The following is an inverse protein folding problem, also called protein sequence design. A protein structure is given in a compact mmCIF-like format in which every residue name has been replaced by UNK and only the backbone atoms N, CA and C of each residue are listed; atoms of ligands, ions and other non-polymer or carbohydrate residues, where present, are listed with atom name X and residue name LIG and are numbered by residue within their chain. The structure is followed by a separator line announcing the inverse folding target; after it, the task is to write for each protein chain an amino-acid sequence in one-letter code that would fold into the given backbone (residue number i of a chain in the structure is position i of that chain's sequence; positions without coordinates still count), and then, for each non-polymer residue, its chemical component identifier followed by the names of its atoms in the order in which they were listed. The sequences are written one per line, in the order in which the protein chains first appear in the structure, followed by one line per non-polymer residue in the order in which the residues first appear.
data_IF_552083250033
#
_entry.id   IF_552083250033
#
_cell.length_a   1.000
_cell.length_b   1.000
_cell.length_c   1.000
_cell.angle_alpha   90.00
_cell.angle_beta   90.00
_cell.angle_gamma   90.00
#
_symmetry.space_group_name_H-M   'P 1'
#
loop_
_entity.id
_entity.type
_entity.pdbx_description
1 polymer ?
#
# COMPACT_ATOMS: atom_id res chain seq x y z
N UNK A 1 44.52 11.67 -27.68
CA UNK A 1 43.98 12.98 -27.18
C UNK A 1 43.12 12.50 -25.46
N UNK A 2 44.32 13.18 -24.52
CA UNK A 2 43.24 12.24 -23.24
C UNK A 2 42.21 13.03 -22.85
N UNK A 3 40.83 12.59 -22.81
CA UNK A 3 39.36 13.42 -22.52
C UNK A 3 39.66 13.65 -20.95
N UNK A 4 40.08 15.04 -20.52
CA UNK A 4 40.37 15.61 -19.67
C UNK A 4 38.86 16.18 -18.88
N UNK A 5 38.53 14.47 -17.59
CA UNK A 5 37.69 14.53 -17.11
C UNK A 5 37.42 16.20 -16.35
N UNK A 6 36.02 16.78 -16.75
CA UNK A 6 35.60 17.95 -15.92
C UNK A 6 34.55 17.82 -14.74
N UNK A 7 34.72 19.00 -14.24
CA UNK A 7 34.16 19.34 -12.92
C UNK A 7 32.44 19.18 -13.46
N UNK A 8 32.26 19.51 -14.66
CA UNK A 8 30.94 19.37 -15.14
C UNK A 8 30.26 17.78 -15.49
N UNK A 9 31.39 17.16 -16.03
CA UNK A 9 31.19 15.64 -15.90
C UNK A 9 31.04 14.70 -15.01
N UNK A 10 31.56 15.34 -13.80
CA UNK A 10 31.25 14.57 -12.27
C UNK A 10 30.16 14.95 -11.55
N UNK A 11 29.58 16.21 -11.85
CA UNK A 11 28.13 17.23 -11.32
C UNK A 11 27.18 16.34 -12.66
N UNK A 12 27.06 15.64 -13.85
CA UNK A 12 26.18 15.39 -14.78
C UNK A 12 26.11 13.53 -13.93
N UNK A 13 27.13 13.41 -13.82
CA UNK A 13 27.16 11.59 -13.30
C UNK A 13 26.36 11.73 -11.99
N UNK A 14 26.78 12.67 -10.85
CA UNK A 14 25.91 12.97 -9.65
C UNK A 14 24.78 12.78 -9.58
N UNK A 15 23.85 13.76 -10.23
CA UNK A 15 22.41 13.83 -11.07
C UNK A 15 21.95 12.95 -11.51
N UNK A 16 22.89 12.04 -12.42
CA UNK A 16 22.25 11.06 -13.43
C UNK A 16 21.98 9.42 -11.88
N UNK A 17 23.25 9.64 -11.28
CA UNK A 17 23.09 8.74 -10.00
C UNK A 17 22.27 8.67 -9.11
N UNK A 18 22.06 10.07 -8.26
CA UNK A 18 20.76 10.31 -7.65
C UNK A 18 19.34 10.15 -8.26
N UNK A 19 18.84 10.43 -9.70
CA UNK A 19 17.73 10.21 -9.88
C UNK A 19 17.52 8.77 -10.28
N UNK A 20 18.80 8.03 -10.81
CA UNK A 20 18.29 6.27 -10.73
C UNK A 20 18.21 5.96 -9.42
N UNK A 21 19.01 6.51 -8.35
CA UNK A 21 19.00 5.49 -6.78
C UNK A 21 17.24 6.76 -6.26
N UNK A 22 16.54 7.53 -7.33
CA UNK A 22 14.94 7.75 -6.07
C UNK A 22 14.51 6.85 -7.33
N UNK A 23 14.29 6.36 -8.58
CA UNK A 23 13.82 5.33 -8.93
C UNK A 23 13.56 4.05 -8.64
N UNK A 24 14.91 3.78 -8.35
CA UNK A 24 15.11 2.43 -7.24
C UNK A 24 14.00 2.78 -6.04
N UNK A 25 14.38 3.78 -5.29
CA UNK A 25 13.42 3.70 -3.91
C UNK A 25 12.11 3.63 -4.20
N UNK A 26 11.12 5.05 -5.32
CA UNK A 26 10.13 4.85 -5.62
C UNK A 26 9.48 3.50 -6.32
N UNK A 27 10.13 3.05 -6.75
CA UNK A 27 10.08 1.30 -6.80
C UNK A 27 9.63 0.30 -5.91
N UNK A 28 11.03 0.59 -5.29
CA UNK A 28 10.61 -0.11 -3.68
C UNK A 28 9.48 -0.61 -2.80
N UNK A 29 9.39 1.18 -3.00
CA UNK A 29 7.83 1.41 -2.30
C UNK A 29 6.59 1.13 -2.84
N UNK A 30 6.78 1.22 -3.93
CA UNK A 30 5.46 0.73 -4.79
C UNK A 30 5.19 -0.60 -4.70
N UNK A 31 6.68 -1.44 -4.92
CA UNK A 31 6.45 -3.12 -4.72
C UNK A 31 6.05 -3.28 -3.17
N UNK A 32 6.54 -2.91 -1.81
CA UNK A 32 6.05 -2.96 -1.24
C UNK A 32 4.78 -2.23 -0.51
N UNK A 33 3.87 -1.51 -0.56
CA UNK A 33 3.09 -1.18 -0.52
C UNK A 33 1.60 -2.16 -1.59
N UNK A 34 2.02 -2.66 -2.55
CA UNK A 34 1.33 -3.48 -2.92
C UNK A 34 1.52 -4.85 -2.65
N UNK A 35 2.51 -5.72 -2.03
CA UNK A 35 2.74 -6.32 -1.31
C UNK A 35 2.63 -7.29 -0.04
N UNK A 36 2.90 -6.32 0.54
CA UNK A 36 2.72 -5.91 2.45
C UNK A 36 1.45 -6.11 3.14
N UNK A 37 0.33 -5.84 2.41
CA UNK A 37 -0.84 -5.57 2.70
C UNK A 37 -1.84 -6.73 1.70
N UNK A 38 -2.02 -7.85 2.42
CA UNK A 38 -2.92 -8.69 1.46
C UNK A 38 -4.18 -7.93 1.90
N UNK A 39 -4.73 -7.80 0.28
CA UNK A 39 -6.33 -7.02 -0.28
C UNK A 39 -7.25 -7.51 0.47
N UNK A 40 -6.93 -8.82 0.98
CA UNK A 40 -7.91 -9.23 2.39
C UNK A 40 -7.52 -9.82 3.34
N UNK A 41 -8.34 -8.39 4.46
CA UNK A 41 -7.51 -8.68 6.02
C UNK A 41 -8.28 -9.45 6.47
N UNK A 42 -8.14 -10.44 7.80
CA UNK A 42 -8.85 -11.23 8.57
C UNK A 42 -9.51 -10.36 9.87
N UNK A 43 -10.75 -11.08 9.92
CA UNK A 43 -11.42 -10.39 11.34
C UNK A 43 -10.93 -9.79 12.01
N UNK A 44 -9.99 -10.37 12.60
CA UNK A 44 -9.35 -10.34 13.95
C UNK A 44 -8.55 -8.84 13.60
N UNK A 45 -8.12 -8.86 12.63
CA UNK A 45 -6.78 -7.85 12.20
C UNK A 45 -7.98 -6.36 11.73
N UNK A 46 -8.77 -6.59 11.16
CA UNK A 46 -9.36 -5.63 10.30
C UNK A 46 -10.00 -4.83 12.15
N UNK A 47 -10.80 -5.77 13.07
CA UNK A 47 -11.23 -5.17 14.11
C UNK A 47 -9.98 -4.25 15.16
N UNK A 48 -9.04 -4.64 15.28
CA UNK A 48 -7.63 -4.05 15.85
C UNK A 48 -7.69 -2.97 14.85
N UNK A 49 -7.49 -2.82 13.82
CA UNK A 49 -7.19 -1.69 12.42
C UNK A 49 -8.07 -0.08 12.82
N UNK A 50 -9.10 -0.45 12.78
CA UNK A 50 -10.30 0.36 13.34
C UNK A 50 -10.89 0.15 14.08
N UNK A 51 -10.46 -0.17 15.24
CA UNK A 51 -10.99 -0.64 16.77
C UNK A 51 -12.24 -0.82 16.64
N UNK A 52 -13.32 -1.84 16.27
CA UNK A 52 -14.52 -2.32 15.72
C UNK A 52 -14.62 -2.96 16.44
N UNK A 53 -15.72 -3.55 17.50
CA UNK A 53 -16.52 -4.25 17.98
C UNK A 53 -16.95 -5.72 16.64
N UNK A 54 -17.05 -6.87 16.86
CA UNK A 54 -17.42 -8.15 16.54
C UNK A 54 -18.92 -7.72 15.97
N UNK A 55 -19.47 -7.46 16.51
CA UNK A 55 -20.69 -6.84 15.65
C UNK A 55 -21.52 -5.47 14.76
N UNK A 56 -19.90 -4.64 15.02
CA UNK A 56 -19.90 -3.78 13.88
C UNK A 56 -19.75 -4.04 12.69
N UNK A 57 -18.32 -5.10 12.80
CA UNK A 57 -17.46 -5.86 11.50
C UNK A 57 -18.87 -6.72 10.76
N UNK A 58 -19.60 -7.42 11.81
CA UNK A 58 -20.59 -8.32 11.24
C UNK A 58 -21.38 -7.63 10.41
N UNK A 59 -22.16 -6.11 11.08
CA UNK A 59 -23.07 -5.30 9.94
C UNK A 59 -21.94 -4.63 8.89
N UNK A 60 -21.51 -4.50 8.76
CA UNK A 60 -20.57 -4.13 7.80
C UNK A 60 -20.50 -5.11 6.77
N UNK A 61 -20.52 -6.07 6.85
CA UNK A 61 -20.52 -7.49 6.28
C UNK A 61 -21.88 -7.75 5.45
N UNK A 62 -23.24 -7.78 6.47
CA UNK A 62 -23.90 -7.98 6.24
C UNK A 62 -25.04 -6.83 5.52
N UNK A 63 -24.46 -5.76 5.28
CA UNK A 63 -24.81 -4.52 4.80
C UNK A 63 -24.41 -4.29 3.43
N UNK A 64 -23.54 -5.23 3.20
CA UNK A 64 -22.73 -5.01 2.03
C UNK A 64 -21.95 -3.86 1.17
N UNK A 65 -21.43 -3.13 2.81
CA UNK A 65 -20.84 -2.00 2.59
C UNK A 65 -19.18 -1.88 2.24
N UNK A 66 -18.82 -3.36 2.57
CA UNK A 66 -17.57 -3.76 2.75
C UNK A 66 -17.65 -5.22 1.71
N UNK A 67 -16.61 -5.45 0.40
CA UNK A 67 -16.50 -6.83 0.27
C UNK A 67 -15.95 -7.47 0.85
N UNK A 68 -16.36 -8.75 1.28
CA UNK A 68 -16.16 -9.77 2.34
C UNK A 68 -15.91 -11.40 1.34
N UNK A 69 -14.61 -12.50 2.11
CA UNK A 69 -14.86 -13.31 1.81
C UNK A 69 -14.30 -14.50 2.49
N UNK A 70 -15.91 -15.54 2.78
CA UNK A 70 -15.63 -16.70 3.92
C UNK A 70 -14.39 -17.85 3.08
N UNK A 71 -13.03 -17.57 4.01
CA UNK A 71 -12.17 -18.62 3.40
C UNK A 71 -12.23 -19.89 4.60
N UNK A 72 -12.42 -20.94 4.89
CA UNK A 72 -12.29 -21.90 5.81
C UNK A 72 -12.46 -21.38 7.15
N UNK A 73 -13.99 -21.32 7.45
CA UNK A 73 -14.64 -20.50 8.14
C UNK A 73 -14.39 -19.29 8.99
N UNK A 74 -13.54 -18.71 7.94
CA UNK A 74 -12.47 -17.48 8.55
C UNK A 74 -13.27 -16.46 7.47
N UNK A 75 -13.64 -15.04 8.20
CA UNK A 75 -13.96 -13.78 7.35
C UNK A 75 -12.87 -12.80 7.00
N UNK A 76 -12.63 -12.60 5.96
CA UNK A 76 -11.35 -11.77 5.22
C UNK A 76 -12.62 -10.98 4.79
N UNK A 77 -11.66 -9.05 4.35
CA UNK A 77 -12.34 -8.15 4.13
C UNK A 77 -11.45 -7.34 3.04
N UNK A 78 -12.02 -6.75 2.31
CA UNK A 78 -11.17 -5.82 1.17
C UNK A 78 -10.73 -4.93 2.05
N UNK A 79 -8.99 -4.64 1.81
CA UNK A 79 -8.39 -3.42 2.46
C UNK A 79 -8.91 -2.30 1.96
N UNK A 80 -9.24 -2.09 0.84
CA UNK A 80 -9.51 -0.43 -0.10
C UNK A 80 -10.84 -0.16 0.27
N UNK A 81 -11.79 -1.15 0.56
CA UNK A 81 -13.25 -0.64 0.54
C UNK A 81 -13.59 -0.37 2.49
N UNK A 82 -12.25 -0.77 3.05
CA UNK A 82 -12.13 -0.44 4.31
C UNK A 82 -12.00 0.94 4.75
N UNK A 83 -10.84 1.19 3.93
CA UNK A 83 -10.12 2.74 3.67
C UNK A 83 -11.24 3.68 2.99
N UNK A 84 -12.06 3.06 2.36
CA UNK A 84 -12.87 3.96 1.56
C UNK A 84 -14.08 4.61 2.70
N UNK A 85 -14.40 3.84 3.38
CA UNK A 85 -15.18 4.02 4.73
C UNK A 85 -14.98 5.52 5.25
N UNK A 86 -14.12 5.81 5.16
CA UNK A 86 -13.95 7.11 5.83
C UNK A 86 -13.14 8.27 4.45
N UNK A 87 -13.14 7.74 3.17
CA UNK A 87 -12.83 8.93 2.38
C UNK A 87 -13.80 9.64 2.00
N UNK A 88 -14.14 10.64 2.19
CA UNK A 88 -15.68 11.28 1.97
C UNK A 88 -15.78 10.92 0.95
N UNK A 89 -16.85 10.30 0.37
CA UNK A 89 -17.59 10.69 -1.18
C UNK A 89 -17.97 12.10 -1.32
N UNK A 90 -16.78 12.09 -2.14
CA UNK A 90 -16.97 14.20 -2.58
C UNK A 90 -18.49 13.44 -4.40
#
# INVERSE_FOLDING_TARGET
MSDILTKDDLRQFGLLLINDLRKIVEKAEINEKDTIHPEWLKSRVVRKLMDMSPGSLQNLRVTGKVRFKKVLGSYYYNKQDLSNLFSEDK
#
